data_IF_896058424263
#
_entry.id   IF_896058424263
#
_cell.length_a   1.000
_cell.length_b   1.000
_cell.length_c   1.000
_cell.angle_alpha   90.00
_cell.angle_beta   90.00
_cell.angle_gamma   90.00
#
_symmetry.space_group_name_H-M   'P 1'
#
loop_
_entity.id
_entity.type
_entity.pdbx_description
1 polymer ?
#
# COMPACT_ATOMS: atom_id res chain seq x y z
N UNK A 1 10.72 14.80 12.08
CA UNK A 1 9.75 14.29 11.19
C UNK A 1 10.66 14.47 9.36
N UNK A 2 11.36 13.25 9.54
CA UNK A 2 12.70 12.79 8.78
C UNK A 2 11.65 12.58 7.34
N UNK A 3 11.55 13.71 6.23
CA UNK A 3 11.30 13.36 4.87
C UNK A 3 11.73 12.30 3.76
N UNK A 4 12.19 11.88 3.31
CA UNK A 4 13.20 10.90 2.60
C UNK A 4 12.36 11.07 1.01
N UNK A 5 12.79 11.30 0.52
CA UNK A 5 12.77 11.55 -1.21
C UNK A 5 12.69 10.30 -1.86
N UNK A 6 11.79 8.87 -2.00
CA UNK A 6 11.82 8.30 -3.23
C UNK A 6 11.91 8.20 -4.90
N UNK A 7 11.10 8.89 -5.01
CA UNK A 7 10.72 9.34 -6.19
C UNK A 7 11.01 11.25 -6.98
N UNK A 8 11.48 11.61 -7.61
CA UNK A 8 11.28 12.78 -8.12
C UNK A 8 9.96 13.18 -8.74
N UNK A 9 9.26 12.57 -9.30
CA UNK A 9 7.70 12.40 -10.36
C UNK A 9 6.73 11.11 -9.96
N UNK A 10 5.67 12.07 -9.90
CA UNK A 10 4.37 10.21 -10.07
C UNK A 10 4.96 9.75 -11.35
N UNK A 11 5.41 10.23 -12.68
CA UNK A 11 5.57 9.80 -13.72
C UNK A 11 6.43 8.35 -13.23
N UNK A 12 8.02 8.59 -12.75
CA UNK A 12 8.80 8.10 -12.60
C UNK A 12 7.94 6.91 -11.41
N UNK A 13 7.31 7.02 -10.55
CA UNK A 13 7.03 6.37 -9.65
C UNK A 13 5.68 5.19 -10.11
N UNK A 14 4.94 5.43 -11.27
CA UNK A 14 3.67 4.98 -11.94
C UNK A 14 5.01 3.63 -13.09
N UNK A 15 6.09 4.50 -13.29
CA UNK A 15 6.87 3.49 -14.44
C UNK A 15 7.55 2.93 -14.04
N UNK A 16 7.99 3.04 -12.71
CA UNK A 16 8.96 1.93 -11.46
C UNK A 16 7.72 0.64 -11.02
N UNK A 17 6.43 1.34 -10.17
CA UNK A 17 5.76 0.29 -9.94
C UNK A 17 4.86 -0.62 -10.85
N UNK A 18 4.53 -0.14 -11.84
CA UNK A 18 3.60 -0.17 -12.84
C UNK A 18 1.94 -0.86 -11.99
N UNK A 19 1.48 -1.75 -12.62
CA UNK A 19 0.28 -1.97 -11.73
C UNK A 19 -0.11 -2.99 -10.56
N UNK A 20 1.34 -3.13 -9.80
CA UNK A 20 1.29 -4.10 -8.74
C UNK A 20 1.90 -3.41 -7.53
N UNK A 21 1.35 -3.81 -6.45
CA UNK A 21 1.68 -3.00 -5.41
C UNK A 21 3.39 -3.66 -5.00
N UNK A 22 4.34 -2.91 -4.50
CA UNK A 22 5.75 -3.47 -3.74
C UNK A 22 5.81 -3.25 -2.59
N UNK A 23 6.94 -3.66 -2.39
CA UNK A 23 7.68 -3.79 -0.84
C UNK A 23 8.78 -2.77 -1.39
N UNK A 24 8.37 -1.16 -0.13
CA UNK A 24 9.14 -0.32 -0.01
C UNK A 24 10.16 -0.44 1.51
N UNK A 25 11.13 -0.62 1.79
CA UNK A 25 11.83 -0.27 3.22
C UNK A 25 12.68 0.70 3.07
N UNK A 26 12.02 1.19 4.06
CA UNK A 26 12.66 2.34 4.74
C UNK A 26 13.27 2.62 6.40
N UNK A 27 14.44 2.88 6.42
CA UNK A 27 14.79 2.55 8.28
C UNK A 27 13.99 1.58 8.95
N UNK A 28 14.23 0.29 8.13
CA UNK A 28 13.52 -0.92 8.71
C UNK A 28 12.26 -1.32 8.93
N UNK A 29 11.44 0.18 8.34
CA UNK A 29 9.79 0.13 8.35
C UNK A 29 9.57 0.03 7.07
N UNK A 30 8.97 -1.89 6.68
CA UNK A 30 8.02 -2.02 5.88
C UNK A 30 7.11 -1.08 5.42
N UNK A 31 6.73 -0.34 3.62
CA UNK A 31 5.26 -0.15 3.61
C UNK A 31 5.34 -0.88 2.24
N UNK A 32 3.75 -1.26 2.08
CA UNK A 32 3.52 -1.57 0.88
C UNK A 32 3.43 -0.11 0.17
N UNK A 33 3.52 0.18 -1.68
CA UNK A 33 3.03 1.05 -2.10
C UNK A 33 2.93 1.05 -3.43
N UNK A 34 1.96 1.83 -3.90
CA UNK A 34 0.74 1.45 -5.50
C UNK A 34 0.88 2.89 -6.27
N UNK A 35 0.13 2.63 -7.11
CA UNK A 35 -0.30 3.80 -8.00
C UNK A 35 -1.82 3.56 -8.33
N UNK A 36 -2.79 3.95 -7.85
CA UNK A 36 -3.82 3.74 -8.30
C UNK A 36 -4.78 4.76 -9.27
N UNK A 37 -5.09 4.82 -10.28
CA UNK A 37 -5.75 6.14 -10.96
C UNK A 37 -5.31 7.61 -10.60
N UNK A 38 -4.06 7.33 -11.43
CA UNK A 38 -3.08 8.41 -10.72
C UNK A 38 -2.81 8.74 -9.25
N UNK A 39 -2.97 7.96 -8.20
CA UNK A 39 -2.87 8.57 -7.01
C UNK A 39 -1.55 7.43 -6.59
N UNK A 40 -0.60 8.18 -5.70
CA UNK A 40 0.21 6.97 -4.94
C UNK A 40 -0.80 7.12 -3.92
N UNK A 41 -0.19 5.47 -2.90
CA UNK A 41 -0.61 5.12 -2.10
C UNK A 41 0.61 4.58 -1.43
N UNK A 42 0.78 4.92 0.13
CA UNK A 42 1.76 4.35 0.77
C UNK A 42 0.90 3.84 2.30
N UNK A 43 1.08 2.47 2.74
CA UNK A 43 0.72 1.61 3.51
C UNK A 43 1.44 0.97 4.72
N UNK A 44 1.23 0.78 5.60
CA UNK A 44 2.45 -0.88 6.33
C UNK A 44 2.51 -1.79 5.46
N UNK A 45 2.82 -2.54 5.19
CA UNK A 45 2.91 -4.23 4.11
C UNK A 45 2.80 -4.95 5.19
N UNK A 46 2.29 -5.09 6.36
CA UNK A 46 1.57 -5.90 6.91
C UNK A 46 0.66 -5.94 7.32
N UNK A 47 -0.33 -6.71 6.92
CA UNK A 47 -1.56 -6.85 7.29
C UNK A 47 -2.30 -7.35 8.76
N UNK A 48 -2.84 -5.97 8.82
CA UNK A 48 -3.30 -6.21 10.30
C UNK A 48 -4.35 -7.63 11.16
N UNK A 49 -4.63 -8.21 10.02
CA UNK A 49 -5.60 -9.57 10.48
C UNK A 49 -4.30 -10.49 11.03
N UNK A 50 -3.73 -11.07 10.15
CA UNK A 50 -2.58 -12.01 10.32
C UNK A 50 -1.04 -12.06 10.11
N UNK A 51 -0.53 -10.42 9.76
CA UNK A 51 0.71 -9.94 9.45
C UNK A 51 1.27 -10.55 7.86
N UNK A 52 0.67 -10.89 7.06
CA UNK A 52 1.36 -11.21 5.74
C UNK A 52 1.69 -9.71 4.98
N UNK A 53 2.23 -9.57 4.21
CA UNK A 53 3.06 -9.11 3.39
C UNK A 53 1.92 -8.79 2.29
N UNK A 54 1.30 -7.14 2.38
CA UNK A 54 0.23 -6.44 1.56
C UNK A 54 0.71 -6.45 0.09
N UNK A 55 2.18 -6.08 -0.13
CA UNK A 55 3.05 -6.13 -0.86
C UNK A 55 3.19 -7.22 -1.56
N UNK A 56 3.09 -8.21 -1.43
CA UNK A 56 2.74 -9.77 -2.17
C UNK A 56 1.12 -9.91 -2.70
N UNK A 57 0.09 -8.46 -2.55
CA UNK A 57 -1.03 -9.46 -3.03
C UNK A 57 -1.37 -8.66 -4.49
N UNK A 58 -2.59 -7.70 -4.62
CA UNK A 58 -3.43 -7.40 -5.89
C UNK A 58 -3.50 -6.01 -5.42
N UNK A 59 -4.30 -4.88 -6.21
CA UNK A 59 -4.63 -3.69 -6.29
C UNK A 59 -5.77 -4.28 -7.22
N UNK A 60 -7.05 -3.79 -6.67
CA UNK A 60 -8.55 -4.40 -7.26
C UNK A 60 -8.72 -2.82 -8.47
N UNK A 61 -9.58 -2.90 -8.70
CA UNK A 61 -10.49 -2.26 -9.73
C UNK A 61 -11.11 -0.83 -8.72
N UNK A 62 -10.97 -1.40 -7.18
CA UNK A 62 -12.00 -0.37 -6.84
C UNK A 62 -10.82 0.61 -5.88
N UNK A 63 -9.62 0.36 -6.21
CA UNK A 63 -8.31 1.01 -5.49
C UNK A 63 -8.40 0.48 -3.68
N UNK A 64 -8.29 -0.91 -4.11
CA UNK A 64 -8.02 -1.89 -2.43
C UNK A 64 -7.28 -2.86 -2.73
N UNK A 65 -6.42 -2.49 -1.59
CA UNK A 65 -4.93 -4.10 -1.70
C UNK A 65 -5.75 -5.13 -1.45
N UNK A 66 -5.75 -6.17 -1.67
CA UNK A 66 -6.31 -7.46 -1.52
C UNK A 66 -5.09 -8.29 -0.98
N UNK A 67 -5.00 -8.15 0.46
CA UNK A 67 -4.15 -9.20 1.03
C UNK A 67 -4.22 -10.91 0.53
N UNK A 68 -3.23 -10.94 -0.05
CA UNK A 68 -2.64 -12.72 -0.56
C UNK A 68 -3.13 -13.92 -0.23
N UNK A 69 -3.43 -14.04 1.64
CA UNK A 69 -3.62 -15.08 2.19
C UNK A 69 -4.73 -15.24 2.11
N UNK A 70 -5.63 -14.01 3.05
CA UNK A 70 -7.01 -14.37 3.31
C UNK A 70 -8.11 -13.44 2.21
N UNK A 71 -7.63 -12.56 1.70
CA UNK A 71 -8.20 -11.92 0.54
C UNK A 71 -9.12 -10.69 1.14
N UNK A 72 -8.28 -10.66 2.11
CA UNK A 72 -8.81 -8.99 3.05
C UNK A 72 -8.29 -7.60 2.17
N UNK A 73 -9.52 -7.05 2.20
CA UNK A 73 -9.67 -6.18 0.90
C UNK A 73 -9.22 -4.43 1.95
N UNK A 74 -8.24 -3.34 1.48
CA UNK A 74 -7.97 -2.57 2.31
C UNK A 74 -8.16 -0.98 1.20
N UNK A 75 -8.83 -0.19 2.01
CA UNK A 75 -8.78 0.71 0.96
C UNK A 75 -7.46 1.83 0.85
N UNK A 76 -7.30 2.02 -0.49
CA UNK A 76 -5.63 2.47 -0.18
C UNK A 76 -5.42 3.93 0.46
N UNK A 77 -6.72 4.55 0.31
CA UNK A 77 -6.32 5.98 0.63
C UNK A 77 -6.55 6.12 1.99
N UNK A 78 -7.41 5.44 2.64
CA UNK A 78 -7.45 5.13 4.37
C UNK A 78 -7.42 4.30 4.98
N UNK A 79 -7.12 3.63 4.47
CA UNK A 79 -6.26 2.36 5.06
C UNK A 79 -7.55 1.50 5.77
N UNK A 80 -8.81 1.46 5.21
CA UNK A 80 -9.77 0.41 5.85
C UNK A 80 -10.49 -0.46 5.75
N UNK A 81 -10.28 -1.44 6.23
CA UNK A 81 -10.81 -2.65 5.91
C UNK A 81 -12.23 -2.60 5.10
N UNK A 82 -12.48 -2.87 3.98
CA UNK A 82 -13.81 -2.53 3.25
C UNK A 82 -15.29 -3.46 3.72
N UNK A 83 -14.74 -4.40 4.95
CA UNK A 83 -16.25 -5.46 5.27
C UNK A 83 -15.73 -5.40 6.54
N UNK A 84 -15.50 -4.60 7.21
CA UNK A 84 -14.48 -4.22 8.85
C UNK A 84 -14.68 -5.44 10.23
N UNK A 85 -13.83 -6.32 9.06
CA UNK A 85 -13.56 -8.53 9.81
C UNK A 85 -12.00 -7.84 10.27
N UNK A 86 -11.34 -6.68 9.73
CA UNK A 86 -10.11 -6.80 10.54
C UNK A 86 -10.20 -5.39 10.82
N UNK A 87 -9.05 -5.22 11.69
CA UNK A 87 -8.24 -3.35 12.19
C UNK A 87 -8.04 -2.93 10.57
N UNK A 88 -8.22 -1.48 10.83
CA UNK A 88 -7.76 -1.03 9.39
C UNK A 88 -5.89 -0.92 9.30
N UNK A 89 -5.26 -1.11 7.89
CA UNK A 89 -4.09 -1.04 8.03
C UNK A 89 -3.66 0.48 8.18
N UNK A 90 -2.51 0.82 8.74
CA UNK A 90 -1.89 1.99 9.01
C UNK A 90 -1.31 2.44 7.64
N UNK A 91 -1.64 3.66 7.25
CA UNK A 91 -1.40 4.68 6.25
C UNK A 91 0.04 5.54 7.06
N UNK A 92 0.56 5.67 5.70
CA UNK A 92 2.35 6.33 6.41
C UNK A 92 2.04 8.12 5.00
N UNK A 93 2.10 9.36 5.77
CA UNK A 93 2.05 10.71 5.52
C UNK A 93 2.93 10.51 4.45
N UNK A 94 2.46 11.02 2.63
CA UNK A 94 3.60 11.04 1.70
C UNK A 94 2.82 12.63 1.01
N UNK A 95 3.83 13.26 -0.04
CA UNK A 95 3.92 14.11 -0.38
C UNK A 95 4.49 13.79 -2.24
#
# INVERSE_FOLDING_TARGET
MDWIKIFDSLQHMKQTLGDKPRLLIVHNKRLCIAVHDDSPLVVSDRCPHNGESLSKGSVNYLGEIVCPWHGYQFHLQTGRECAQRAPDVETIPYE
#
